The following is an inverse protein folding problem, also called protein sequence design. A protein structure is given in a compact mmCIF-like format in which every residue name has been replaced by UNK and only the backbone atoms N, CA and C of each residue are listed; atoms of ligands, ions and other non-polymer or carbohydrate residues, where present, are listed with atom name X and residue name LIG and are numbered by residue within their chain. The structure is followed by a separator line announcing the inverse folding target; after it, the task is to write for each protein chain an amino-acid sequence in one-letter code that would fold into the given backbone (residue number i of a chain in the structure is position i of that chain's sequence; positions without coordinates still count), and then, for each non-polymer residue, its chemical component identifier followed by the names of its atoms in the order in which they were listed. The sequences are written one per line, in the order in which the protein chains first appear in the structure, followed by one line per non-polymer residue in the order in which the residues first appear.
data_IF_852989041208
#
_entry.id   IF_852989041208
#
_cell.length_a   1.000
_cell.length_b   1.000
_cell.length_c   1.000
_cell.angle_alpha   90.00
_cell.angle_beta   90.00
_cell.angle_gamma   90.00
#
_symmetry.space_group_name_H-M   'P 1'
#
loop_
_entity.id
_entity.type
_entity.pdbx_description
1 polymer ?
#
# COMPACT_ATOMS: atom_id res chain seq x y z
N UNK A 1 -7.17 3.18 -4.16
CA UNK A 1 -7.19 3.83 -3.28
C UNK A 1 -5.30 4.59 -2.71
N UNK A 2 -5.23 6.28 -2.48
CA UNK A 2 -4.21 6.42 -2.32
C UNK A 2 -3.55 5.67 -0.37
N UNK A 3 -2.49 6.20 0.12
CA UNK A 3 -2.11 6.17 1.09
C UNK A 3 -2.78 7.11 1.92
N UNK A 4 -2.31 7.01 2.91
CA UNK A 4 -3.08 8.22 4.36
C UNK A 4 -2.02 8.11 5.80
N UNK A 5 -1.37 9.49 5.87
CA UNK A 5 -0.93 9.73 6.71
C UNK A 5 -1.21 10.09 8.06
N UNK A 6 -1.20 9.24 9.09
CA UNK A 6 -1.48 9.46 10.15
C UNK A 6 -0.69 9.77 11.38
N UNK A 7 -0.39 9.54 12.59
CA UNK A 7 0.60 10.44 13.80
C UNK A 7 1.82 9.71 14.08
N UNK A 8 2.11 8.15 13.22
CA UNK A 8 2.87 7.62 13.37
C UNK A 8 3.76 8.27 12.26
N UNK A 9 3.98 9.33 11.99
CA UNK A 9 4.43 10.09 10.69
C UNK A 9 4.91 11.66 10.47
N UNK A 10 5.97 12.24 10.48
CA UNK A 10 5.97 13.64 10.24
C UNK A 10 5.84 14.03 8.49
N UNK A 11 5.24 15.11 8.73
CA UNK A 11 4.78 15.89 6.90
C UNK A 11 5.84 16.05 6.94
N UNK A 12 6.79 16.02 5.95
CA UNK A 12 8.40 16.45 5.32
C UNK A 12 7.92 17.69 4.86
N UNK A 13 6.50 17.96 4.04
CA UNK A 13 6.86 18.92 3.19
C UNK A 13 5.12 18.88 2.32
N UNK A 14 4.42 20.16 2.99
CA UNK A 14 2.93 20.80 2.28
C UNK A 14 3.35 21.95 1.22
N UNK A 15 2.43 21.67 -0.02
CA UNK A 15 2.33 22.35 -1.02
C UNK A 15 1.65 23.69 -0.20
N UNK A 16 1.94 24.86 -0.28
CA UNK A 16 1.28 26.43 -0.12
C UNK A 16 -0.01 26.20 -0.66
N UNK A 17 -0.40 25.50 -1.73
CA UNK A 17 -1.96 25.05 -2.42
C UNK A 17 -2.25 24.14 -2.42
N UNK A 18 -1.98 22.74 -1.45
CA UNK A 18 -2.31 21.35 -1.84
C UNK A 18 -3.38 20.44 -2.29
N UNK A 19 -3.02 19.54 -3.27
CA UNK A 19 -3.85 19.27 -3.57
C UNK A 19 -4.98 18.27 -2.95
N UNK A 20 -6.00 18.61 -2.72
CA UNK A 20 -7.10 18.20 -1.61
C UNK A 20 -7.55 16.67 -2.04
N UNK A 21 -8.19 15.80 -1.10
CA UNK A 21 -8.96 14.47 -1.40
C UNK A 21 -9.85 14.26 -0.66
N UNK A 22 -11.53 13.79 -0.75
CA UNK A 22 -12.44 12.87 0.07
C UNK A 22 -11.64 11.75 0.40
N UNK A 23 -11.52 10.83 1.24
CA UNK A 23 -11.14 9.38 1.62
C UNK A 23 -12.61 9.00 1.78
N UNK A 24 -13.26 7.66 1.30
CA UNK A 24 -14.14 7.40 1.81
C UNK A 24 -13.81 5.80 2.44
N UNK A 25 -14.44 5.25 3.43
CA UNK A 25 -13.98 4.23 4.37
C UNK A 25 -15.03 3.33 4.35
N UNK A 26 -15.13 2.44 4.82
CA UNK A 26 -15.49 1.27 5.34
C UNK A 26 -16.83 2.03 6.47
N UNK A 27 -18.33 1.15 6.33
CA UNK A 27 -19.07 2.41 7.04
C UNK A 27 -19.58 3.35 7.36
N UNK A 28 -19.29 4.36 5.95
CA UNK A 28 -19.82 5.65 5.96
C UNK A 28 -18.82 6.84 6.57
N UNK A 29 -17.84 6.19 7.47
CA UNK A 29 -16.74 6.76 7.75
C UNK A 29 -15.99 7.75 6.18
N UNK A 30 -16.11 9.08 6.30
CA UNK A 30 -15.51 9.60 5.39
C UNK A 30 -14.94 10.81 5.70
N UNK A 31 -13.76 11.25 5.45
CA UNK A 31 -13.05 12.14 5.51
C UNK A 31 -12.74 12.83 4.24
N UNK A 32 -12.70 14.40 4.52
CA UNK A 32 -12.89 14.99 3.53
C UNK A 32 -12.21 16.35 3.68
N UNK A 33 -11.43 17.16 2.35
CA UNK A 33 -10.63 18.12 2.09
C UNK A 33 -9.39 17.58 2.75
N UNK A 34 -8.93 16.53 2.64
CA UNK A 34 -7.58 16.56 3.07
C UNK A 34 -6.40 16.67 2.12
N UNK A 35 -5.29 17.19 2.47
CA UNK A 35 -4.10 17.76 2.00
C UNK A 35 -3.80 16.46 1.41
N UNK A 36 -2.88 16.45 0.12
CA UNK A 36 -2.21 16.10 0.14
C UNK A 36 -0.63 16.61 0.30
N UNK A 37 0.50 15.29 1.10
CA UNK A 37 2.05 15.60 1.54
C UNK A 37 2.98 14.44 1.00
N UNK A 38 4.06 15.16 1.25
CA UNK A 38 5.09 14.30 1.50
C UNK A 38 5.48 13.90 2.99
N UNK A 39 5.41 12.79 3.76
CA UNK A 39 5.57 12.36 5.13
C UNK A 39 6.38 11.57 4.94
N UNK A 40 6.91 11.37 6.25
CA UNK A 40 8.23 10.19 6.63
C UNK A 40 8.11 9.20 8.14
N UNK A 41 8.72 8.17 7.85
CA UNK A 41 8.53 7.50 9.37
C UNK A 41 9.90 6.83 9.50
N UNK A 42 10.07 6.20 10.50
CA UNK A 42 11.05 5.88 10.78
C UNK A 42 10.53 4.24 10.86
N UNK A 43 11.47 3.45 10.25
CA UNK A 43 10.85 2.13 9.68
C UNK A 43 12.17 1.01 9.60
N UNK A 44 12.07 -0.28 10.52
CA UNK A 44 13.48 -1.11 10.08
C UNK A 44 13.36 -1.95 9.17
N UNK A 45 14.54 -2.40 8.48
CA UNK A 45 15.19 -2.67 7.73
C UNK A 45 15.83 -3.86 7.76
N UNK A 46 16.49 -4.63 6.82
CA UNK A 46 17.29 -5.88 7.40
C UNK A 46 18.93 -4.88 7.39
N UNK A 47 18.91 -3.68 6.83
CA UNK A 47 19.98 -2.54 7.43
C UNK A 47 19.83 -2.26 8.00
N UNK A 48 18.66 -2.40 9.11
CA UNK A 48 18.78 -1.43 10.19
C UNK A 48 17.66 -0.40 10.28
N UNK A 49 17.27 0.91 10.76
CA UNK A 49 16.10 1.87 10.75
C UNK A 49 16.66 2.68 10.07
N UNK A 50 15.60 3.22 8.99
CA UNK A 50 15.76 3.96 7.85
C UNK A 50 14.47 4.67 8.06
N UNK A 51 14.46 6.13 7.89
CA UNK A 51 13.23 6.71 7.12
C UNK A 51 12.81 6.80 5.32
N UNK A 52 11.07 5.97 5.80
CA UNK A 52 10.43 5.63 4.58
C UNK A 52 9.86 7.13 4.01
N UNK A 53 10.15 7.44 2.99
CA UNK A 53 9.15 9.18 2.14
C UNK A 53 8.35 8.54 1.33
N UNK A 54 7.15 8.83 2.19
CA UNK A 54 5.74 8.68 1.41
C UNK A 54 5.43 10.03 0.69
N UNK A 55 5.48 9.84 -0.62
CA UNK A 55 4.87 10.96 -1.42
C UNK A 55 3.53 10.67 -1.53
N UNK A 56 3.10 11.60 -1.88
CA UNK A 56 1.40 11.30 -2.29
C UNK A 56 0.30 10.91 -1.37
N UNK A 57 0.72 11.46 -0.09
CA UNK A 57 -0.54 10.69 1.02
C UNK A 57 -1.26 11.87 1.47
N UNK A 58 -2.53 11.29 1.76
CA UNK A 58 -3.51 12.47 2.47
C UNK A 58 -3.45 12.35 3.49
N UNK A 59 -3.29 13.66 4.09
CA UNK A 59 -3.03 13.61 5.91
C UNK A 59 -3.88 13.87 6.21
N UNK A 60 -4.04 13.05 7.65
CA UNK A 60 -5.52 13.27 8.57
C UNK A 60 -4.46 13.46 9.94
N UNK A 61 -3.12 13.33 10.42
CA UNK A 61 -2.60 13.23 11.41
C UNK A 61 -3.07 12.22 12.85
N UNK A 62 -4.18 11.82 12.35
CA UNK A 62 -4.71 11.08 13.34
C UNK A 62 -4.39 9.22 13.18
N UNK A 63 -3.86 8.58 14.04
CA UNK A 63 -4.56 7.03 14.29
C UNK A 63 -3.18 6.74 13.56
N UNK A 64 -3.05 5.33 12.82
CA UNK A 64 -2.08 4.66 12.04
C UNK A 64 -2.02 5.18 10.97
N UNK A 65 -1.15 5.02 9.86
CA UNK A 65 -0.84 5.53 8.60
C UNK A 65 -1.31 4.22 8.00
N UNK A 66 -1.89 4.73 6.80
CA UNK A 66 -2.57 3.36 5.76
C UNK A 66 -1.78 3.30 4.56
N UNK A 67 -1.05 2.70 4.05
CA UNK A 67 -0.50 2.56 3.39
C UNK A 67 -1.35 1.31 2.27
N UNK A 68 -1.02 1.87 0.62
CA UNK A 68 -1.75 1.56 -0.54
C UNK A 68 -0.84 0.79 -1.19
N UNK A 69 -1.22 -0.71 -0.93
CA UNK A 69 -0.27 -1.49 -1.90
C UNK A 69 -0.14 -1.20 -3.15
N UNK A 70 -1.65 -0.73 -3.78
CA UNK A 70 -1.07 -0.70 -5.23
C UNK A 70 -0.11 0.45 -5.57
N UNK A 71 -0.26 1.87 -4.39
CA UNK A 71 0.98 3.24 -4.38
C UNK A 71 2.33 2.66 -4.72
N UNK A 72 2.59 1.57 -3.91
CA UNK A 72 3.74 1.04 -3.58
C UNK A 72 4.12 -0.12 -4.43
N UNK A 73 2.95 -0.46 -5.16
CA UNK A 73 3.88 -1.09 -6.18
C UNK A 73 3.69 -0.36 -7.61
N UNK A 74 3.22 0.60 -7.65
CA UNK A 74 3.44 1.26 -8.52
C UNK A 74 4.96 1.97 -8.74
N UNK A 75 5.60 2.04 -7.43
CA UNK A 75 6.92 2.65 -7.49
C UNK A 75 7.76 1.71 -7.60
N UNK A 76 7.79 0.34 -8.24
CA UNK A 76 8.47 -0.45 -8.40
C UNK A 76 8.62 -1.49 -7.00
N UNK A 77 7.86 -1.13 -5.92
CA UNK A 77 8.07 -2.25 -4.81
C UNK A 77 7.47 -3.39 -5.18
N UNK A 78 7.47 -4.19 -3.72
CA UNK A 78 6.80 -5.56 -3.90
C UNK A 78 6.08 -5.40 -2.57
N UNK A 79 5.25 -5.96 -2.13
CA UNK A 79 4.42 -6.12 -1.23
C UNK A 79 3.22 -7.45 -1.03
N UNK A 80 4.52 -8.54 -0.37
CA UNK A 80 4.28 -9.66 0.10
C UNK A 80 3.27 -9.74 1.44
N UNK A 81 2.03 -9.85 1.23
CA UNK A 81 1.13 -9.88 2.18
C UNK A 81 0.79 -11.10 2.69
N UNK A 82 1.18 -12.66 1.63
CA UNK A 82 0.53 -14.11 1.13
C UNK A 82 0.58 -14.31 2.89
N UNK A 83 0.20 -15.40 3.14
CA UNK A 83 0.19 -16.38 4.56
C UNK A 83 1.82 -16.91 3.81
N UNK A 84 2.68 -17.52 5.09
CA UNK A 84 4.37 -18.07 4.71
C UNK A 84 3.75 -20.14 4.63
N UNK A 85 2.61 -20.50 5.62
CA UNK A 85 2.21 -21.79 4.19
C UNK A 85 2.08 -21.46 2.95
N UNK A 86 1.71 -20.38 2.17
CA UNK A 86 1.52 -20.57 1.05
C UNK A 86 2.84 -19.85 0.34
N UNK A 87 3.94 -19.99 0.98
CA UNK A 87 4.99 -19.27 0.26
C UNK A 87 5.09 -17.82 0.04
N UNK A 88 4.19 -17.17 1.33
CA UNK A 88 4.46 -15.38 1.29
C UNK A 88 5.48 -15.16 2.34
N UNK A 89 6.31 -14.30 1.84
CA UNK A 89 7.57 -13.60 2.57
C UNK A 89 6.90 -12.65 3.27
N UNK A 90 6.12 -12.00 3.64
CA UNK A 90 5.30 -10.92 4.37
C UNK A 90 6.34 -10.16 4.67
N UNK A 91 6.62 -9.28 3.63
CA UNK A 91 7.73 -8.42 3.79
C UNK A 91 7.03 -7.09 2.76
N UNK A 92 7.81 -5.90 2.66
CA UNK A 92 7.68 -5.17 1.52
C UNK A 92 9.30 -5.34 0.80
N UNK A 93 9.11 -5.12 -0.12
CA UNK A 93 10.62 -5.13 -0.56
C UNK A 93 10.77 -4.09 -1.61
N UNK A 94 12.12 -2.79 -1.26
CA UNK A 94 12.29 -1.49 -2.28
C UNK A 94 12.92 -2.46 -3.40
N UNK A 95 12.81 -1.18 -4.42
CA UNK A 95 13.51 -1.44 -5.69
C UNK A 95 14.83 -1.46 -5.54
N UNK A 96 15.45 -0.51 -4.40
CA UNK A 96 16.89 -0.36 -4.41
C UNK A 96 17.43 -1.36 -3.03
N UNK A 97 16.35 -2.80 -2.67
CA UNK A 97 16.74 -3.69 -1.97
C UNK A 97 16.60 -3.50 -0.82
N UNK A 98 16.02 -2.99 -0.31
CA UNK A 98 15.39 -2.58 1.45
C UNK A 98 14.68 -3.48 1.76
N UNK A 99 14.19 -3.93 2.99
CA UNK A 99 13.73 -5.58 3.29
C UNK A 99 12.87 -4.86 4.57
N UNK A 100 11.43 -4.94 4.78
CA UNK A 100 10.79 -4.39 5.72
C UNK A 100 9.82 -5.16 6.29
N UNK A 101 10.15 -6.10 7.07
CA UNK A 101 9.00 -7.17 7.82
C UNK A 101 7.55 -6.43 7.69
N UNK A 102 6.58 -6.73 7.66
CA UNK A 102 5.19 -7.05 7.99
C UNK A 102 4.64 -7.18 9.25
N UNK A 103 4.26 -7.09 9.89
CA UNK A 103 3.50 -7.71 11.50
C UNK A 103 2.09 -7.98 11.03
N UNK A 104 1.52 -8.93 11.77
CA UNK A 104 -0.01 -9.36 11.51
C UNK A 104 -0.41 -9.15 13.15
N UNK A 105 -2.15 -8.48 12.41
CA UNK A 105 -2.33 -8.66 13.70
C UNK A 105 -3.98 -9.16 13.57
N UNK A 106 -4.91 -9.61 14.20
CA UNK A 106 -5.98 -10.16 13.24
C UNK A 106 -6.50 -10.25 12.31
N UNK A 107 -5.35 -10.72 11.47
CA UNK A 107 -5.00 -11.53 9.88
C UNK A 107 -4.97 -9.54 8.76
N UNK A 108 -4.50 -8.94 9.82
CA UNK A 108 -4.14 -7.61 9.06
C UNK A 108 -2.71 -7.44 9.00
N UNK A 109 -2.44 -7.08 7.41
CA UNK A 109 -1.13 -6.50 7.84
C UNK A 109 -0.41 -5.29 8.00
N UNK A 110 0.52 -5.27 8.96
CA UNK A 110 0.79 -3.55 9.70
C UNK A 110 2.31 -3.47 9.73
N UNK A 111 2.95 -2.48 9.49
CA UNK A 111 3.86 -1.71 9.49
C UNK A 111 4.29 -1.02 10.58
N UNK A 112 5.58 -1.26 11.38
CA UNK A 112 5.81 -0.73 12.44
C UNK A 112 6.11 0.80 12.12
N UNK A 113 5.62 1.87 12.49
CA UNK A 113 6.49 2.96 12.26
C UNK A 113 6.13 3.80 13.01
N UNK A 114 7.55 5.08 13.40
CA UNK A 114 7.25 5.91 14.27
C UNK A 114 7.83 7.51 13.72
N UNK A 115 7.60 8.46 14.22
CA UNK A 115 7.85 9.41 13.63
C UNK A 115 9.60 9.96 14.02
N UNK A 116 10.20 10.22 13.07
CA UNK A 116 11.55 10.47 12.88
C UNK A 116 11.90 11.60 13.86
N UNK A 117 13.16 11.88 14.71
CA UNK A 117 13.72 13.12 15.09
C UNK A 117 14.19 13.22 14.43
N UNK A 118 14.54 14.99 14.54
CA UNK A 118 15.92 15.82 13.67
C UNK A 118 17.05 15.02 13.90
N UNK A 119 17.51 14.54 14.78
CA UNK A 119 18.77 13.59 14.64
C UNK A 119 18.56 12.74 13.35
N UNK A 120 17.39 12.07 13.79
CA UNK A 120 17.53 10.41 12.61
C UNK A 120 17.30 11.48 11.43
N UNK A 121 16.60 12.47 10.77
CA UNK A 121 16.66 13.14 9.35
C UNK A 121 18.02 13.46 8.98
N UNK A 122 19.26 13.53 10.14
CA UNK A 122 20.19 13.91 9.66
C UNK A 122 21.13 12.64 9.43
N UNK A 123 20.91 11.70 9.80
CA UNK A 123 21.96 10.32 10.09
C UNK A 123 21.58 9.02 9.61
N UNK A 124 19.93 9.13 9.46
CA UNK A 124 19.30 7.65 8.83
C UNK A 124 19.11 7.62 7.54
N UNK A 125 19.40 6.80 6.67
CA UNK A 125 19.44 6.63 5.27
C UNK A 125 17.35 6.59 4.56
N UNK A 126 17.44 7.36 4.10
CA UNK A 126 15.72 8.00 3.54
C UNK A 126 15.64 6.88 2.30
N UNK A 127 14.81 6.07 2.34
CA UNK A 127 14.48 5.08 1.26
C UNK A 127 12.94 5.83 0.95
N UNK A 128 12.94 6.08 -0.36
CA UNK A 128 11.62 6.51 -1.31
C UNK A 128 10.44 5.50 -0.89
N UNK A 129 9.25 5.29 -1.18
CA UNK A 129 8.49 4.52 -0.87
C UNK A 129 7.34 4.59 -2.18
N UNK A 130 6.98 5.77 -2.47
CA UNK A 130 6.00 6.28 -3.27
C UNK A 130 6.60 7.29 -4.45
N UNK A 131 5.80 7.47 -5.37
CA UNK A 131 6.12 8.46 -6.53
C UNK A 131 6.17 9.64 -5.75
N UNK A 132 6.76 11.17 -6.69
CA UNK A 132 6.41 12.26 -6.27
C UNK A 132 5.47 12.53 -6.74
N UNK A 133 4.84 11.89 -8.02
CA UNK A 133 3.95 12.45 -9.17
C UNK A 133 2.80 12.31 -8.70
N UNK A 134 1.27 12.92 -9.12
CA UNK A 134 0.67 12.43 -8.75
C UNK A 134 -0.35 11.15 -8.79
N UNK A 135 -0.57 11.16 -8.05
CA UNK A 135 -1.30 9.33 -7.35
C UNK A 135 -3.08 9.48 -7.74
N UNK A 136 -3.08 9.01 -9.17
CA UNK A 136 -4.54 8.60 -9.08
C UNK A 136 -4.22 7.25 -9.20
N UNK A 137 -5.15 6.46 -8.43
CA UNK A 137 -5.59 5.03 -8.93
C UNK A 137 -6.68 4.95 -10.18
N UNK A 138 -7.15 5.87 -10.65
CA UNK A 138 -7.59 5.47 -11.70
C UNK A 138 -6.64 4.94 -12.91
N UNK A 139 -5.35 5.10 -12.63
CA UNK A 139 -4.60 4.81 -13.92
C UNK A 139 -4.48 3.29 -13.80
N UNK A 140 -4.71 2.66 -12.69
CA UNK A 140 -4.97 1.10 -12.50
C UNK A 140 -5.92 0.39 -13.10
N UNK A 141 -7.23 1.08 -13.42
CA UNK A 141 -8.44 0.70 -14.47
C UNK A 141 -8.71 0.25 -15.43
N UNK A 142 -8.45 -0.82 -16.28
CA UNK A 142 -8.26 -0.69 -17.48
C UNK A 142 -9.39 -0.20 -18.15
N UNK A 143 -9.05 0.64 -19.45
CA UNK A 143 -9.67 1.57 -19.68
C UNK A 143 -11.06 1.11 -21.14
N UNK A 144 -12.12 1.16 -20.64
CA UNK A 144 -12.94 1.10 -21.71
C UNK A 144 -13.90 -0.24 -20.90
N UNK A 145 -13.67 -0.74 -19.99
CA UNK A 145 -14.30 -2.26 -19.19
C UNK A 145 -15.26 -1.37 -18.19
N UNK A 146 -16.22 -1.86 -18.74
CA UNK A 146 -17.70 -2.06 -17.97
C UNK A 146 -17.37 -3.43 -17.44
N UNK A 147 -18.47 -3.45 -16.68
CA UNK A 147 -19.02 -4.56 -16.11
C UNK A 147 -19.07 -6.36 -17.08
N UNK A 148 -19.62 -6.14 -18.45
CA UNK A 148 -19.75 -6.77 -19.01
C UNK A 148 -18.95 -7.04 -20.14
N UNK A 149 -17.55 -6.14 -19.92
CA UNK A 149 -16.65 -6.58 -21.12
C UNK A 149 -15.54 -7.00 -19.78
N UNK A 150 -15.55 -6.89 -18.35
CA UNK A 150 -15.03 -7.66 -17.42
C UNK A 150 -15.44 -9.88 -17.72
N UNK A 151 -16.87 -9.59 -17.16
CA UNK A 151 -16.90 -10.73 -17.73
C UNK A 151 -16.65 -11.45 -18.96
N UNK A 152 -16.94 -11.20 -19.82
CA UNK A 152 -16.02 -11.23 -20.89
C UNK A 152 -14.62 -11.85 -21.10
N UNK A 153 -14.10 -11.02 -20.69
CA UNK A 153 -12.47 -11.05 -20.60
C UNK A 153 -12.47 -11.81 -19.73
N UNK A 154 -13.17 -12.19 -18.73
CA UNK A 154 -12.63 -13.75 -17.67
C UNK A 154 -12.97 -15.08 -18.06
N UNK A 155 -14.61 -14.75 -19.33
CA UNK A 155 -15.15 -15.83 -19.63
C UNK A 155 -13.84 -16.71 -20.86
N UNK A 156 -13.11 -15.30 -21.75
CA UNK A 156 -11.65 -15.80 -22.62
C UNK A 156 -10.84 -16.44 -21.81
N UNK A 157 -10.50 -16.72 -20.66
CA UNK A 157 -9.70 -17.50 -19.95
C UNK A 157 -9.78 -19.22 -20.56
N UNK A 158 -8.58 -19.70 -20.64
CA UNK A 158 -8.87 -20.90 -21.18
C UNK A 158 -9.29 -21.85 -20.29
N UNK A 159 -10.18 -22.98 -20.62
CA UNK A 159 -10.71 -24.10 -19.63
C UNK A 159 -9.38 -25.25 -19.38
N UNK A 160 -8.85 -24.77 -18.12
CA UNK A 160 -8.08 -25.48 -17.89
C UNK A 160 -8.37 -26.67 -16.41
N UNK A 161 -7.70 -27.79 -16.64
CA UNK A 161 -8.44 -28.69 -15.61
C UNK A 161 -8.56 -28.40 -14.19
N UNK A 162 -9.80 -28.54 -13.21
CA UNK A 162 -10.14 -28.18 -12.57
C UNK A 162 -8.89 -28.86 -11.33
N UNK A 163 -8.07 -28.44 -10.49
CA UNK A 163 -7.67 -28.66 -9.31
C UNK A 163 -7.70 -30.22 -8.71
N UNK A 164 -7.07 -30.90 -8.27
CA UNK A 164 -7.38 -32.40 -7.84
C UNK A 164 -8.03 -32.11 -6.24
N UNK A 165 -8.02 -30.68 -5.89
CA UNK A 165 -9.52 -30.29 -4.65
C UNK A 165 -10.80 -29.91 -4.88
N UNK A 166 -10.83 -29.49 -6.31
CA UNK A 166 -11.94 -29.38 -6.63
C UNK A 166 -13.05 -30.71 -7.22
N UNK A 167 -14.16 -30.76 -7.12
CA UNK A 167 -14.78 -31.72 -8.04
C UNK A 167 -15.54 -31.30 -9.15
N UNK A 168 -16.34 -31.68 -10.04
CA UNK A 168 -16.72 -31.23 -11.43
C UNK A 168 -17.25 -29.88 -11.22
N UNK A 169 -18.16 -29.55 -10.35
CA UNK A 169 -18.75 -28.77 -10.02
C UNK A 169 -18.34 -27.55 -9.60
N UNK A 170 -16.89 -27.44 -9.44
CA UNK A 170 -15.87 -26.36 -8.43
C UNK A 170 -15.95 -26.41 -7.01
N UNK A 171 -16.71 -27.27 -6.64
CA UNK A 171 -17.04 -27.37 -5.20
C UNK A 171 -15.66 -28.84 -4.08
N UNK A 172 -15.48 -28.36 -3.24
CA UNK A 172 -14.09 -28.78 -2.59
C UNK A 172 -14.85 -30.36 -1.77
N UNK A 173 -14.96 -31.62 -2.32
CA UNK A 173 -14.93 -32.78 -1.63
C UNK A 173 -14.95 -33.25 -0.76
N UNK A 174 -16.40 -33.49 0.27
CA UNK A 174 -15.90 -33.82 1.39
C UNK A 174 -15.01 -35.12 1.62
#
# INVERSE_FOLDING_TARGET
NGGIAGDDVRVIFKAEHPRRVDVSGIDDHQMSDLPIVTAGGVVQSQRGPVIAILNQYAYTGHGKSIHSSAQLEWFCNTVDDRSMTVGGKQCIQTVDGYVHLLSFHMGLPYVKMRPYTDDEWDTLPHVVWTSDTDWDPSVLDPPGLDEDTWYDAVSDLPDGPLHPSFDEFGEVPN
#
